data_IF_102784925879
#
_entry.id   IF_102784925879
#
_cell.length_a   1.000
_cell.length_b   1.000
_cell.length_c   1.000
_cell.angle_alpha   90.00
_cell.angle_beta   90.00
_cell.angle_gamma   90.00
#
_symmetry.space_group_name_H-M   'P 1'
#
loop_
_entity.id
_entity.type
_entity.pdbx_description
1 polymer ?
#
# COMPACT_ATOMS: atom_id res chain seq x y z
N UNK A 1 -18.22 5.05 -26.41
CA UNK A 1 -17.21 5.84 -25.72
C UNK A 1 -16.01 6.75 -25.88
N UNK A 2 -16.28 7.61 -25.06
CA UNK A 2 -15.56 9.27 -25.02
C UNK A 2 -13.78 8.83 -25.44
N UNK A 3 -13.22 8.71 -26.21
CA UNK A 3 -11.68 8.33 -26.16
C UNK A 3 -11.33 9.78 -25.81
N UNK A 4 -11.07 9.91 -25.10
CA UNK A 4 -10.58 11.35 -24.70
C UNK A 4 -9.11 11.32 -25.26
N UNK A 5 -9.23 12.42 -26.77
CA UNK A 5 -7.73 12.28 -27.29
C UNK A 5 -7.11 13.60 -26.37
N UNK A 6 -6.57 13.57 -25.02
CA UNK A 6 -5.91 14.94 -24.69
C UNK A 6 -4.38 14.19 -25.33
N UNK A 7 -4.39 15.03 -26.34
CA UNK A 7 -2.64 15.32 -26.77
C UNK A 7 -2.31 15.78 -26.35
N UNK A 8 -0.90 14.49 -25.84
CA UNK A 8 0.74 15.10 -24.73
C UNK A 8 -0.02 13.63 -23.42
N UNK A 9 -0.96 13.74 -23.07
CA UNK A 9 -1.30 12.99 -22.13
C UNK A 9 -1.24 11.43 -22.34
N UNK A 10 -0.31 10.71 -21.83
CA UNK A 10 -0.05 9.38 -21.59
C UNK A 10 0.16 8.31 -20.07
N UNK A 11 -0.52 7.06 -19.41
CA UNK A 11 -0.20 6.50 -18.68
C UNK A 11 1.50 5.87 -19.32
N UNK A 12 1.76 6.67 -17.79
CA UNK A 12 3.36 6.04 -18.43
C UNK A 12 3.56 4.84 -17.69
N UNK A 13 4.69 3.88 -18.07
CA UNK A 13 4.83 2.54 -18.10
C UNK A 13 5.27 1.97 -16.50
N UNK A 14 5.15 1.08 -15.80
CA UNK A 14 5.22 0.97 -14.57
C UNK A 14 7.12 0.92 -14.43
N UNK A 15 8.01 0.71 -15.31
CA UNK A 15 9.32 1.21 -15.14
C UNK A 15 9.58 2.33 -15.28
N UNK A 16 8.81 3.27 -15.88
CA UNK A 16 9.31 5.10 -15.33
C UNK A 16 9.27 5.20 -13.80
N UNK A 17 10.03 6.73 -13.91
CA UNK A 17 9.97 7.16 -12.55
C UNK A 17 8.41 7.19 -11.61
N UNK A 18 8.97 6.68 -10.59
CA UNK A 18 7.50 6.72 -9.85
C UNK A 18 7.44 7.76 -8.47
N UNK A 19 6.48 7.91 -7.59
CA UNK A 19 6.62 9.07 -7.11
C UNK A 19 6.15 7.80 -5.52
N UNK A 20 5.40 7.12 -5.42
CA UNK A 20 4.93 6.24 -4.40
C UNK A 20 4.31 5.18 -4.71
N UNK A 21 4.13 3.65 -3.94
CA UNK A 21 3.56 2.68 -4.42
C UNK A 21 2.24 2.21 -3.19
N UNK A 22 1.15 2.20 -3.97
CA UNK A 22 -0.06 2.26 -2.93
C UNK A 22 -0.39 0.95 -2.38
N UNK A 23 -1.08 -0.04 -1.43
CA UNK A 23 -1.08 -0.95 -0.99
C UNK A 23 -2.48 -0.80 -0.39
N UNK A 24 -4.22 -1.33 -0.43
CA UNK A 24 -4.88 -1.71 0.17
C UNK A 24 -4.30 -2.56 1.32
N UNK A 25 -5.00 -2.43 2.30
CA UNK A 25 -4.63 -3.39 3.23
C UNK A 25 -5.27 -4.30 3.91
N UNK A 26 -4.90 -5.93 3.96
CA UNK A 26 -6.29 -6.84 3.57
C UNK A 26 -6.93 -6.72 4.96
N UNK A 27 -8.17 -7.26 5.31
CA UNK A 27 -8.68 -7.29 6.56
C UNK A 27 -9.48 -8.66 5.99
N UNK A 28 -10.39 -8.88 7.40
CA UNK A 28 -11.37 -10.15 8.13
C UNK A 28 -12.47 -9.90 6.96
N UNK A 29 -13.35 -8.83 7.00
CA UNK A 29 -14.47 -8.85 5.82
C UNK A 29 -14.49 -9.41 4.51
N UNK A 30 -12.85 -10.07 4.23
CA UNK A 30 -12.82 -9.80 2.48
C UNK A 30 -12.28 -11.70 2.38
N UNK A 31 -11.97 -11.93 1.53
CA UNK A 31 -11.53 -13.49 0.72
C UNK A 31 -10.31 -13.72 1.15
N UNK A 32 -9.18 -13.05 2.27
CA UNK A 32 -8.23 -13.15 2.20
C UNK A 32 -8.59 -13.50 4.18
N UNK A 33 -9.40 -13.31 4.76
CA UNK A 33 -10.08 -14.04 5.95
C UNK A 33 -9.68 -15.37 6.61
N UNK A 34 -9.52 -16.56 5.88
CA UNK A 34 -8.93 -17.78 5.72
C UNK A 34 -7.00 -17.74 6.28
N UNK A 35 -6.70 -16.81 5.16
CA UNK A 35 -5.24 -16.54 5.31
C UNK A 35 -4.57 -14.97 5.74
N UNK A 36 -5.63 -14.71 6.89
CA UNK A 36 -4.91 -13.32 7.06
C UNK A 36 -3.71 -13.12 7.26
N UNK A 37 -3.23 -14.15 8.60
CA UNK A 37 -1.75 -13.71 9.25
C UNK A 37 -0.99 -13.75 8.45
N UNK A 38 -0.91 -15.15 7.46
CA UNK A 38 0.11 -15.12 6.51
C UNK A 38 0.10 -13.81 5.20
N UNK A 39 -0.97 -13.25 4.58
CA UNK A 39 -0.77 -12.44 4.08
C UNK A 39 -0.71 -11.21 4.72
N UNK A 40 -1.02 -10.81 5.90
CA UNK A 40 -0.38 -9.70 6.75
C UNK A 40 1.02 -9.70 7.19
N UNK A 41 1.47 -10.78 6.64
CA UNK A 41 2.98 -10.92 6.94
C UNK A 41 3.59 -10.44 5.22
N UNK A 42 3.19 -11.31 4.21
CA UNK A 42 3.32 -10.95 2.93
C UNK A 42 3.56 -9.27 2.76
N UNK A 43 2.32 -8.27 3.21
CA UNK A 43 2.22 -7.38 3.31
C UNK A 43 3.16 -6.31 3.90
N UNK A 44 3.64 -7.00 5.28
CA UNK A 44 4.85 -6.51 6.29
C UNK A 44 6.14 -6.45 5.22
N UNK A 45 6.58 -8.08 4.70
CA UNK A 45 7.68 -8.03 3.68
C UNK A 45 7.47 -6.80 2.42
N UNK A 46 6.76 -6.88 2.06
CA UNK A 46 6.46 -6.13 0.82
C UNK A 46 6.64 -4.31 1.58
N UNK A 47 5.99 -3.73 2.30
CA UNK A 47 6.23 -3.03 2.70
C UNK A 47 8.14 -2.63 3.37
N UNK A 48 8.42 -3.75 3.60
CA UNK A 48 9.44 -3.44 4.26
C UNK A 48 10.84 -3.50 2.81
N UNK A 49 10.34 -4.05 1.67
CA UNK A 49 11.27 -4.19 0.44
C UNK A 49 11.12 -2.27 0.12
N UNK A 50 9.67 -2.18 -0.29
CA UNK A 50 9.14 -0.22 -1.23
C UNK A 50 9.97 0.31 -0.04
N UNK A 51 9.47 0.48 0.99
CA UNK A 51 10.18 1.37 1.79
C UNK A 51 11.76 1.97 1.98
N UNK A 52 12.15 1.16 1.25
CA UNK A 52 14.07 1.49 1.05
C UNK A 52 14.01 1.72 -0.65
N UNK A 53 13.21 2.21 -1.08
CA UNK A 53 13.42 2.57 -2.76
C UNK A 53 12.41 3.97 -3.09
N UNK A 54 11.03 3.57 -2.80
CA UNK A 54 9.70 4.63 -2.75
C UNK A 54 9.20 4.89 -1.32
N UNK A 55 7.98 5.55 -1.63
CA UNK A 55 7.20 6.29 -0.38
C UNK A 55 6.11 5.52 -0.27
N UNK A 56 5.85 4.75 0.42
CA UNK A 56 4.61 4.06 0.45
C UNK A 56 3.55 4.48 1.20
N UNK A 57 2.18 4.73 0.40
CA UNK A 57 0.74 4.93 0.85
C UNK A 57 0.32 3.36 1.48
N UNK A 58 -0.39 3.91 2.50
CA UNK A 58 -1.26 2.75 2.67
C UNK A 58 -2.65 3.14 3.23
N UNK A 59 -3.78 2.52 2.55
CA UNK A 59 -5.31 2.34 2.71
C UNK A 59 -5.80 1.49 3.78
N UNK A 60 -6.29 1.86 5.28
CA UNK A 60 -6.67 0.84 5.64
C UNK A 60 -8.04 1.13 6.58
N UNK A 61 -8.61 -0.20 6.88
CA UNK A 61 -9.69 0.29 7.61
C UNK A 61 -9.22 0.70 9.25
N UNK A 62 -8.66 0.19 10.20
CA UNK A 62 -8.38 -0.29 11.40
C UNK A 62 -6.75 0.23 11.07
N UNK A 63 -6.59 1.65 11.05
CA UNK A 63 -5.38 2.53 11.00
C UNK A 63 -4.19 1.97 12.15
N UNK A 64 -4.76 2.13 13.40
CA UNK A 64 -3.95 1.77 14.42
C UNK A 64 -3.36 0.33 14.49
N UNK A 65 -4.46 -0.54 14.70
CA UNK A 65 -3.46 -1.85 13.71
C UNK A 65 -2.41 -1.91 13.02
N UNK A 66 -2.60 -1.40 11.87
CA UNK A 66 -1.10 -1.15 10.67
C UNK A 66 -0.45 -0.51 11.38
N UNK A 67 -0.69 0.47 11.88
CA UNK A 67 0.35 1.85 12.37
C UNK A 67 1.64 0.88 13.06
N UNK A 68 0.61 0.00 14.34
CA UNK A 68 1.31 -0.77 14.82
C UNK A 68 2.41 -1.84 14.39
N UNK A 69 1.61 -2.58 13.68
CA UNK A 69 2.47 -3.62 12.93
C UNK A 69 3.32 -3.35 11.74
N UNK A 70 3.28 -2.21 11.16
CA UNK A 70 4.63 -1.56 10.48
C UNK A 70 5.52 -0.79 11.76
N UNK A 71 4.97 -0.39 12.68
CA UNK A 71 6.61 0.05 13.44
C UNK A 71 7.23 -0.68 14.40
N UNK A 72 6.48 -2.27 14.10
CA UNK A 72 7.06 -3.35 15.32
C UNK A 72 8.11 -4.03 13.98
N UNK A 73 7.59 -3.81 12.55
CA UNK A 73 8.48 -4.40 11.34
C UNK A 73 9.67 -3.46 10.55
N UNK A 74 9.41 -2.16 10.84
CA UNK A 74 9.86 -1.34 10.07
C UNK A 74 10.81 -0.67 10.71
N UNK A 75 12.18 -0.05 10.29
CA UNK A 75 12.94 0.92 10.98
C UNK A 75 12.14 2.46 11.07
N UNK A 76 12.82 3.12 11.74
CA UNK A 76 12.72 4.33 12.53
C UNK A 76 12.04 5.68 10.88
N UNK A 77 13.31 5.03 10.46
CA UNK A 77 13.83 5.63 8.53
C UNK A 77 12.80 5.07 7.58
N UNK A 78 12.50 3.86 7.69
CA UNK A 78 11.63 3.43 6.74
C UNK A 78 10.21 3.94 7.49
N UNK A 79 9.67 3.99 8.40
CA UNK A 79 8.39 4.42 8.63
C UNK A 79 8.30 5.91 8.63
N UNK A 80 8.98 7.07 8.31
CA UNK A 80 8.79 8.09 7.71
C UNK A 80 8.51 8.36 5.67
N UNK A 81 8.95 6.89 5.47
CA UNK A 81 8.29 6.69 4.19
C UNK A 81 6.76 5.89 3.83
N UNK A 82 6.41 5.72 4.86
CA UNK A 82 5.10 5.15 5.13
C UNK A 82 3.94 6.31 5.29
N UNK A 83 2.91 6.50 4.93
CA UNK A 83 1.62 7.10 4.69
C UNK A 83 0.46 6.26 4.91
N UNK A 84 -0.20 6.45 6.24
CA UNK A 84 -1.63 5.58 6.38
C UNK A 84 -3.26 6.84 6.08
N UNK A 85 -3.80 6.08 5.28
CA UNK A 85 -5.28 6.90 5.05
C UNK A 85 -6.21 5.74 5.93
N UNK A 86 -6.84 6.57 6.50
CA UNK A 86 -8.35 5.55 6.76
C UNK A 86 -9.35 5.12 5.64
N UNK A 87 -9.21 4.05 5.03
CA UNK A 87 -10.68 4.01 3.95
C UNK A 87 -11.01 2.71 4.28
N UNK A 88 -12.35 2.76 4.37
CA UNK A 88 -13.36 1.57 3.81
C UNK A 88 -12.96 0.63 2.35
N UNK A 89 -12.59 0.44 2.61
CA UNK A 89 -12.99 -1.20 1.12
C UNK A 89 -13.27 -2.09 1.23
N UNK A 90 -13.35 -2.83 0.22
CA UNK A 90 -13.77 -3.65 0.12
C UNK A 90 -13.48 -5.11 -0.49
N UNK A 91 -11.86 -5.45 0.00
CA UNK A 91 -10.84 -6.11 -0.85
C UNK A 91 -10.32 -6.96 0.18
#
# INVERSE_FOLDING_TARGET
>A
MNTNRLQGVRLPAEWEQQRAIMLIWPHEDTDWCPYLEEITEVYLQMAKAITRHEKLLITARDTERVQDLLTKHLTEGQMKQVTIFACDNND
#
